data_IF_550383697806
#
_entry.id   IF_550383697806
#
_cell.length_a   1.000
_cell.length_b   1.000
_cell.length_c   1.000
_cell.angle_alpha   90.00
_cell.angle_beta   90.00
_cell.angle_gamma   90.00
#
_symmetry.space_group_name_H-M   'P 1'
#
loop_
_entity.id
_entity.type
_entity.pdbx_description
1 polymer ?
#
# COMPACT_ATOMS: atom_id res chain seq x y z
N UNK A 1 -8.60 -12.13 6.91
CA UNK A 1 -8.71 -11.58 5.77
C UNK A 1 -7.38 -11.21 5.86
N UNK A 2 -7.29 -10.98 3.82
CA UNK A 2 -5.59 -10.45 3.66
C UNK A 2 -5.78 -9.50 2.62
N UNK A 3 -4.73 -8.95 2.10
CA UNK A 3 -4.45 -8.11 1.13
C UNK A 3 -2.92 -8.55 0.44
N UNK A 4 -3.00 -8.51 -0.73
CA UNK A 4 -1.57 -8.73 -1.50
C UNK A 4 -0.26 -7.58 -1.86
N UNK A 5 0.53 -7.44 -1.17
CA UNK A 5 1.53 -6.89 -0.79
C UNK A 5 2.92 -6.84 -1.90
N UNK A 6 3.07 -6.61 -2.62
CA UNK A 6 4.12 -6.73 -3.61
C UNK A 6 4.10 -8.30 -4.10
N UNK A 7 2.86 -9.26 -4.27
CA UNK A 7 2.76 -10.57 -4.64
C UNK A 7 3.02 -11.23 -3.14
N UNK A 8 2.92 -10.65 -1.97
CA UNK A 8 2.85 -11.27 -0.89
C UNK A 8 1.88 -10.86 -0.24
N UNK A 9 0.86 -12.27 0.69
CA UNK A 9 -0.29 -11.77 1.39
C UNK A 9 -0.09 -11.40 2.68
N UNK A 10 -0.50 -9.77 3.05
CA UNK A 10 -0.36 -9.61 4.64
C UNK A 10 -2.16 -9.39 5.08
N UNK A 11 -2.04 -9.82 6.31
CA UNK A 11 -2.99 -9.73 6.72
C UNK A 11 -3.88 -8.13 6.47
N UNK A 12 -5.06 -7.61 6.08
CA UNK A 12 -5.92 -6.66 6.32
C UNK A 12 -6.24 -6.00 7.39
N UNK A 13 -5.23 -4.80 7.89
CA UNK A 13 -5.61 -3.86 8.80
C UNK A 13 -7.41 -3.75 9.18
N UNK A 14 -7.50 -3.62 10.54
CA UNK A 14 -8.92 -3.64 10.51
C UNK A 14 -9.37 -2.57 10.09
N UNK A 15 -8.51 -0.87 10.49
CA UNK A 15 -8.93 -0.24 9.76
C UNK A 15 -9.71 0.40 7.86
N UNK A 16 -8.99 -1.02 7.58
CA UNK A 16 -9.03 -1.21 5.93
C UNK A 16 -8.69 0.69 5.53
N UNK A 17 -7.72 0.55 5.52
CA UNK A 17 -7.01 2.36 4.84
C UNK A 17 -5.74 1.68 4.23
N UNK A 18 -5.54 2.28 3.61
CA UNK A 18 -3.91 2.25 2.89
C UNK A 18 -3.22 2.25 4.35
N UNK A 19 -3.74 4.09 4.76
CA UNK A 19 -2.64 4.77 5.58
C UNK A 19 -1.95 3.43 6.73
N UNK A 20 -2.84 2.92 7.66
CA UNK A 20 -2.66 1.44 8.16
C UNK A 20 -1.94 0.72 8.16
N UNK A 21 -2.41 0.15 6.61
CA UNK A 21 -1.24 -0.80 6.07
C UNK A 21 0.27 -0.49 5.95
N UNK A 22 0.45 0.84 5.28
CA UNK A 22 1.37 1.68 5.43
C UNK A 22 2.55 1.77 6.44
N UNK A 23 1.59 2.45 7.72
CA UNK A 23 2.20 1.95 8.87
C UNK A 23 2.70 1.10 9.47
N UNK A 24 2.09 -0.17 9.04
CA UNK A 24 2.40 -1.38 9.62
C UNK A 24 3.35 -1.84 8.82
N UNK A 25 3.70 -1.53 7.63
CA UNK A 25 4.44 -2.28 6.68
C UNK A 25 5.64 -1.09 6.68
N UNK A 26 5.83 -0.07 7.23
CA UNK A 26 6.78 0.96 7.45
C UNK A 26 7.55 0.68 5.86
N UNK A 27 7.25 1.04 4.81
CA UNK A 27 8.58 1.43 3.92
C UNK A 27 9.32 2.23 3.67
N UNK A 28 10.22 2.28 3.39
CA UNK A 28 11.22 3.13 2.99
C UNK A 28 11.00 4.06 1.84
N UNK A 29 11.05 5.52 2.72
CA UNK A 29 10.87 6.61 1.60
C UNK A 29 11.76 6.91 0.88
N UNK A 30 11.77 7.26 -0.69
CA UNK A 30 10.45 7.64 -1.09
C UNK A 30 10.04 6.20 -1.90
N UNK A 31 9.00 5.85 -1.60
CA UNK A 31 8.38 5.53 -2.36
C UNK A 31 6.67 5.69 -3.29
N UNK A 32 6.11 5.25 -3.67
CA UNK A 32 4.81 5.50 -4.42
C UNK A 32 4.01 3.63 -4.82
N UNK A 33 2.72 4.37 -4.34
CA UNK A 33 1.91 3.32 -3.89
C UNK A 33 0.75 3.03 -5.08
N UNK A 34 0.43 1.78 -5.46
CA UNK A 34 -0.68 1.41 -6.33
C UNK A 34 -1.75 0.71 -6.01
N UNK A 35 -2.99 1.00 -6.14
CA UNK A 35 -3.88 -0.12 -5.20
C UNK A 35 -5.02 -0.55 -6.33
N UNK A 36 -4.91 -1.45 -6.49
CA UNK A 36 -4.75 -2.59 -7.71
C UNK A 36 -4.88 -1.77 -9.26
N UNK A 37 -3.60 -1.32 -9.33
CA UNK A 37 -2.83 -1.12 -10.44
C UNK A 37 -3.18 0.13 -10.71
N UNK A 38 -3.99 1.28 -9.70
CA UNK A 38 -4.05 2.85 -9.72
C UNK A 38 -3.10 3.25 -8.78
N UNK A 39 -2.40 4.43 -9.21
CA UNK A 39 -1.54 4.82 -8.03
C UNK A 39 -2.41 6.02 -7.09
N UNK A 40 -1.53 5.80 -6.19
CA UNK A 40 -2.62 6.37 -5.07
C UNK A 40 -1.38 7.74 -4.53
N UNK A 41 -1.76 9.08 -4.84
CA UNK A 41 -1.03 9.94 -3.96
C UNK A 41 -1.10 9.71 -2.36
N UNK A 42 0.03 10.62 -2.32
CA UNK A 42 0.41 10.30 -0.45
C UNK A 42 -0.71 11.51 0.35
N UNK A 43 -1.49 12.15 -0.38
CA UNK A 43 -2.62 13.01 -0.07
C UNK A 43 -3.98 12.64 0.26
N UNK A 44 -3.90 10.88 -0.44
CA UNK A 44 -5.06 9.91 -0.41
C UNK A 44 -5.10 8.95 0.46
N UNK A 45 -4.00 8.24 1.05
CA UNK A 45 -3.44 6.97 1.74
C UNK A 45 -4.81 7.55 2.95
N UNK A 46 -5.55 7.83 3.59
CA UNK A 46 -6.07 8.31 4.41
C UNK A 46 -7.09 7.68 3.93
N UNK A 47 -7.85 8.11 2.79
CA UNK A 47 -8.75 7.97 2.42
C UNK A 47 -8.76 6.60 1.24
N UNK A 48 -7.76 6.20 1.06
CA UNK A 48 -8.19 4.88 0.41
C UNK A 48 -8.29 4.27 1.22
N UNK A 49 -9.68 3.49 0.78
CA UNK A 49 -9.81 2.33 1.37
C UNK A 49 -9.89 0.71 0.66
N UNK A 50 -9.15 0.19 1.77
CA UNK A 50 -9.04 -1.59 1.18
C UNK A 50 -9.68 -2.46 1.38
N UNK A 51 -9.84 -3.39 0.60
CA UNK A 51 -10.59 -4.59 1.49
C UNK A 51 -10.14 -6.26 0.99
N UNK A 52 -10.31 -7.38 1.81
CA UNK A 52 -10.11 -8.14 0.88
C UNK A 52 -9.57 -9.11 -0.11
N UNK A 53 -8.38 -9.34 -0.36
CA UNK A 53 -8.47 -9.86 -1.90
C UNK A 53 -7.66 -8.39 -2.62
N UNK A 54 -7.65 -7.26 -1.87
CA UNK A 54 -7.06 -6.30 -2.73
C UNK A 54 -5.69 -6.26 -2.95
N UNK A 55 -5.36 -5.77 -3.85
CA UNK A 55 -3.44 -6.12 -4.62
C UNK A 55 -2.97 -4.53 -4.25
N UNK A 56 -1.81 -4.79 -3.78
CA UNK A 56 -1.20 -2.97 -3.16
C UNK A 56 0.36 -3.39 -3.69
N UNK A 57 0.93 -2.46 -4.78
CA UNK A 57 2.30 -2.74 -5.15
C UNK A 57 2.74 -1.47 -4.54
N UNK A 58 3.99 -1.36 -4.44
CA UNK A 58 4.86 -0.81 -3.47
C UNK A 58 6.27 -0.49 -4.54
N UNK A 59 6.72 0.67 -4.77
CA UNK A 59 7.34 0.61 -5.90
C UNK A 59 8.79 1.74 -5.19
N UNK A 60 9.42 1.61 -4.84
CA UNK A 60 10.87 2.12 -4.23
C UNK A 60 11.10 3.26 -5.60
N UNK A 61 11.65 4.37 -5.43
CA UNK A 61 12.58 5.31 -6.22
C UNK A 61 14.27 4.72 -6.08
N UNK A 62 14.51 4.12 -7.14
CA UNK A 62 15.90 3.95 -6.78
C UNK A 62 16.73 5.05 -7.19
N UNK A 63 17.91 5.68 -6.10
CA UNK A 63 19.27 6.24 -6.18
C UNK A 63 19.72 6.39 -7.68
N UNK A 64 20.30 7.14 -8.14
CA UNK A 64 20.69 7.26 -9.11
C UNK A 64 20.71 6.34 -10.80
N UNK A 65 19.28 5.89 -10.26
CA UNK A 65 19.07 5.58 -11.27
C UNK A 65 18.49 6.45 -12.61
#
# INVERSE_FOLDING_TARGET
>A
MFVIVNGETHPLPESQTLVSLLISLSPKTPFAVAHNEEFVTRGSYDSCRISSGDRIDIVHATAGG
#
